data_IF_237241417811
#
_entry.id   IF_237241417811
#
_cell.length_a   1.000
_cell.length_b   1.000
_cell.length_c   1.000
_cell.angle_alpha   90.00
_cell.angle_beta   90.00
_cell.angle_gamma   90.00
#
_symmetry.space_group_name_H-M   'P 1'
#
loop_
_entity.id
_entity.type
_entity.pdbx_description
1 polymer ?
#
# COMPACT_ATOMS: atom_id res chain seq x y z
N UNK A 1 2.89 -12.18 3.14
CA UNK A 1 3.88 -11.65 3.72
C UNK A 1 3.68 -10.06 4.05
N UNK A 2 3.15 -9.20 3.29
CA UNK A 2 2.49 -7.99 3.79
C UNK A 2 1.85 -7.73 4.89
N UNK A 3 0.93 -8.52 5.50
CA UNK A 3 0.55 -8.53 6.70
C UNK A 3 1.62 -8.52 8.29
N UNK A 4 2.63 -9.56 7.65
CA UNK A 4 3.38 -9.57 8.63
C UNK A 4 4.57 -8.51 8.75
N UNK A 5 4.50 -8.01 7.49
CA UNK A 5 5.57 -6.49 7.73
C UNK A 5 4.90 -5.67 8.52
N UNK A 6 3.57 -5.60 8.54
CA UNK A 6 2.61 -4.48 8.87
C UNK A 6 2.90 -4.92 10.52
N UNK A 7 2.82 -6.66 10.92
CA UNK A 7 2.89 -6.99 12.01
C UNK A 7 4.42 -6.68 12.96
N UNK A 8 5.15 -6.11 12.18
CA UNK A 8 6.73 -5.95 12.42
C UNK A 8 7.58 -7.41 12.71
N UNK A 9 6.82 -8.17 12.07
CA UNK A 9 7.04 -9.65 12.13
C UNK A 9 8.07 -9.96 11.38
N UNK A 10 7.98 -8.91 9.60
CA UNK A 10 9.52 -9.40 9.31
C UNK A 10 9.98 -7.74 8.73
N UNK A 11 10.86 -7.83 8.11
CA UNK A 11 11.27 -6.39 7.84
C UNK A 11 10.74 -6.06 6.36
N UNK A 12 11.65 -4.98 5.87
CA UNK A 12 11.48 -4.82 4.66
C UNK A 12 12.09 -6.02 3.67
N UNK A 13 13.03 -5.80 3.91
CA UNK A 13 14.16 -6.79 3.50
C UNK A 13 13.77 -7.66 3.13
N UNK A 14 13.14 -8.58 4.46
CA UNK A 14 12.77 -10.30 4.31
C UNK A 14 11.14 -10.55 3.32
N UNK A 15 10.33 -9.59 3.37
CA UNK A 15 9.76 -9.85 2.50
C UNK A 15 9.79 -9.24 0.51
N UNK A 16 10.83 -8.90 0.22
CA UNK A 16 11.76 -8.93 -1.31
C UNK A 16 12.86 -9.61 -1.67
N UNK A 17 12.25 -9.88 -3.08
CA UNK A 17 13.33 -10.76 -3.82
C UNK A 17 13.98 -9.91 -4.55
N UNK A 18 15.62 -10.09 -4.93
CA UNK A 18 15.89 -9.77 -5.93
C UNK A 18 16.14 -10.39 -7.22
N UNK A 19 14.54 -9.84 -7.88
CA UNK A 19 14.62 -10.17 -8.87
C UNK A 19 15.65 -9.84 -10.50
N UNK A 20 16.27 -9.41 -10.14
CA UNK A 20 17.91 -9.27 -11.40
C UNK A 20 18.62 -10.57 -10.87
N UNK A 21 18.79 -11.48 -9.91
CA UNK A 21 19.35 -12.64 -9.29
C UNK A 21 18.77 -13.69 -9.56
N UNK A 22 17.16 -13.46 -9.27
CA UNK A 22 16.38 -14.60 -9.95
C UNK A 22 16.63 -14.77 -11.68
N UNK A 23 16.33 -13.71 -12.16
CA UNK A 23 16.17 -13.99 -13.65
C UNK A 23 18.07 -14.02 -14.30
N UNK A 24 19.28 -13.65 -13.84
CA UNK A 24 20.30 -14.23 -13.85
C UNK A 24 20.53 -16.07 -13.58
N UNK A 25 19.39 -16.19 -12.94
CA UNK A 25 19.56 -17.62 -12.18
C UNK A 25 18.93 -18.46 -13.74
N UNK A 26 17.86 -17.66 -14.07
CA UNK A 26 16.86 -18.44 -14.66
C UNK A 26 17.37 -18.17 -15.89
N UNK A 27 18.33 -17.56 -16.59
CA UNK A 27 18.80 -16.85 -18.02
C UNK A 27 17.79 -16.17 -18.85
N UNK A 28 17.21 -15.87 -17.93
CA UNK A 28 15.77 -14.75 -18.61
C UNK A 28 16.76 -13.12 -18.44
N UNK A 29 15.93 -12.87 -19.49
CA UNK A 29 16.76 -10.94 -19.55
C UNK A 29 15.12 -10.15 -18.51
N UNK A 30 15.66 -9.25 -17.83
CA UNK A 30 15.30 -8.56 -17.04
C UNK A 30 15.13 -7.14 -17.38
N UNK A 31 14.04 -7.07 -17.84
CA UNK A 31 13.62 -5.65 -18.81
C UNK A 31 12.99 -4.66 -17.26
N UNK A 32 13.84 -3.46 -16.82
CA UNK A 32 13.00 -3.03 -15.81
C UNK A 32 12.49 -1.45 -16.47
N UNK A 33 11.28 -1.72 -16.72
CA UNK A 33 10.69 -0.34 -17.71
C UNK A 33 9.07 -0.65 -17.44
N UNK A 34 7.97 0.12 -17.67
CA UNK A 34 6.96 -0.08 -17.68
C UNK A 34 7.25 -0.05 -19.46
N UNK A 35 6.19 -0.86 -19.99
CA UNK A 35 5.06 -1.37 -20.86
C UNK A 35 3.90 -0.66 -20.93
N UNK A 36 4.27 0.30 -21.72
CA UNK A 36 3.48 1.28 -22.23
C UNK A 36 2.44 1.02 -23.36
N UNK A 37 2.72 0.89 -24.62
CA UNK A 37 1.87 0.05 -25.66
C UNK A 37 2.66 -1.49 -25.81
N UNK A 38 1.07 -2.39 -26.39
CA UNK A 38 1.51 -3.61 -27.31
C UNK A 38 1.18 -2.95 -28.81
N UNK A 39 1.88 -3.76 -29.67
CA UNK A 39 1.68 -3.52 -31.41
C UNK A 39 1.96 -4.87 -31.76
N UNK A 40 0.63 -5.20 -32.47
CA UNK A 40 0.43 -6.40 -32.75
C UNK A 40 1.47 -6.21 -34.44
N UNK A 41 1.52 -7.19 -34.99
CA UNK A 41 2.46 -7.32 -36.75
C UNK A 41 0.98 -8.03 -37.16
N UNK A 42 1.38 -6.59 -38.74
CA UNK A 42 -0.46 -6.93 -39.17
C UNK A 42 -0.13 -8.55 -39.74
N UNK A 43 -1.43 -9.19 -39.89
CA UNK A 43 -0.95 -10.07 -40.80
C UNK A 43 -1.27 -10.36 -42.10
N UNK A 44 -0.36 -10.84 -42.81
CA UNK A 44 -0.23 -11.36 -44.13
C UNK A 44 -0.27 -12.09 -44.55
N UNK A 45 -1.64 -13.24 -44.74
CA UNK A 45 -1.40 -14.77 -45.53
C UNK A 45 -0.99 -14.89 -43.73
N UNK A 46 -0.28 -16.16 -44.32
CA UNK A 46 -0.32 -17.97 -43.15
C UNK A 46 1.30 -17.29 -42.24
N UNK A 47 1.83 -15.92 -42.28
CA UNK A 47 3.16 -15.75 -41.31
C UNK A 47 2.62 -16.00 -39.54
N UNK A 48 3.76 -16.20 -38.80
CA UNK A 48 4.05 -16.38 -37.69
C UNK A 48 3.33 -15.35 -37.12
N UNK A 49 2.21 -15.36 -36.01
CA UNK A 49 1.94 -14.21 -35.14
C UNK A 49 2.67 -13.76 -33.81
N UNK A 50 3.05 -12.52 -33.93
CA UNK A 50 4.01 -11.66 -33.31
C UNK A 50 3.37 -9.87 -32.83
N UNK A 51 4.35 -9.93 -32.23
CA UNK A 51 4.61 -8.05 -31.82
C UNK A 51 5.64 -7.61 -31.51
N UNK A 52 5.07 -6.71 -30.80
CA UNK A 52 6.09 -5.27 -29.96
C UNK A 52 5.91 -4.85 -29.00
N UNK A 53 6.58 -5.38 -27.52
CA UNK A 53 6.19 -4.44 -26.53
C UNK A 53 6.95 -3.00 -26.77
N UNK A 54 6.52 -1.89 -26.35
CA UNK A 54 7.34 -0.36 -26.34
C UNK A 54 7.05 -0.24 -24.85
N UNK A 55 8.23 0.10 -24.60
CA UNK A 55 8.57 0.43 -23.53
C UNK A 55 9.14 1.98 -22.97
N UNK A 56 8.37 2.14 -21.71
CA UNK A 56 8.37 3.77 -21.37
C UNK A 56 9.83 4.40 -21.91
N UNK A 57 10.94 3.61 -21.83
CA UNK A 57 12.74 4.57 -22.25
C UNK A 57 13.18 4.11 -23.25
N UNK A 58 11.50 3.68 -24.49
CA UNK A 58 11.76 3.91 -26.18
C UNK A 58 12.02 2.40 -26.10
N UNK A 59 12.45 1.61 -25.86
CA UNK A 59 12.83 0.08 -25.89
C UNK A 59 11.72 -0.34 -26.76
N UNK A 60 12.00 -1.29 -27.57
CA UNK A 60 10.79 -1.98 -28.38
C UNK A 60 11.66 -3.71 -28.12
N UNK A 61 10.83 -4.25 -27.57
CA UNK A 61 10.83 -6.12 -27.22
C UNK A 61 10.16 -6.09 -28.16
N UNK A 62 10.35 -7.65 -29.44
CA UNK A 62 9.65 -8.05 -30.14
C UNK A 62 9.41 -9.52 -29.30
N UNK A 63 8.14 -10.33 -29.48
CA UNK A 63 7.72 -11.22 -29.15
C UNK A 63 6.53 -12.04 -29.78
N UNK A 64 6.76 -13.28 -29.83
CA UNK A 64 5.80 -14.20 -30.67
C UNK A 64 4.73 -14.55 -29.83
N UNK A 65 5.49 -14.81 -28.61
CA UNK A 65 4.08 -14.95 -27.54
C UNK A 65 4.10 -14.35 -26.29
N UNK A 66 3.26 -13.15 -25.81
CA UNK A 66 3.06 -12.42 -25.10
C UNK A 66 2.34 -13.21 -23.67
N UNK A 67 2.49 -13.01 -22.49
CA UNK A 67 1.60 -13.47 -21.15
C UNK A 67 1.73 -12.12 -20.75
N UNK A 68 0.40 -11.80 -19.85
CA UNK A 68 0.45 -10.46 -19.37
C UNK A 68 -0.31 -10.44 -18.04
N UNK A 69 1.12 -9.98 -17.20
CA UNK A 69 0.73 -10.10 -15.43
C UNK A 69 1.00 -9.09 -14.82
N UNK A 70 0.25 -8.22 -15.54
CA UNK A 70 0.51 -6.41 -15.00
C UNK A 70 -0.31 -6.51 -13.57
N UNK A 71 -1.08 -6.87 -13.33
CA UNK A 71 -2.07 -6.70 -11.85
C UNK A 71 -2.84 -5.77 -11.87
N UNK A 72 -3.24 -5.76 -10.70
CA UNK A 72 -4.59 -4.55 -10.51
C UNK A 72 -3.61 -3.70 -10.21
N UNK A 73 -4.42 -1.84 -10.51
CA UNK A 73 -4.32 -0.71 -9.73
C UNK A 73 -5.51 -0.14 -9.70
N UNK A 74 -5.09 0.17 -8.01
CA UNK A 74 -6.79 0.73 -7.46
C UNK A 74 -6.98 1.83 -8.10
N UNK A 75 -8.29 1.95 -8.99
CA UNK A 75 -8.86 3.23 -9.69
C UNK A 75 -9.07 3.45 -7.91
N UNK A 76 -8.58 4.53 -7.41
CA UNK A 76 -8.91 4.93 -6.05
C UNK A 76 -10.16 6.21 -7.30
N UNK A 77 -10.81 6.46 -6.41
CA UNK A 77 -12.14 7.62 -6.94
C UNK A 77 -11.74 9.06 -7.07
N UNK A 78 -10.48 9.42 -7.05
CA UNK A 78 -9.61 10.18 -6.90
C UNK A 78 -10.01 11.07 -8.25
N UNK A 79 -10.11 10.62 -9.28
CA UNK A 79 -10.89 11.17 -10.44
C UNK A 79 -12.05 11.89 -10.25
N UNK A 80 -13.03 11.30 -9.24
CA UNK A 80 -14.18 12.23 -9.08
C UNK A 80 -13.97 13.28 -8.12
N UNK A 81 -12.52 13.95 -8.45
CA UNK A 81 -12.46 15.51 -8.14
C UNK A 81 -12.38 15.52 -9.33
N UNK A 82 -12.97 15.20 -10.67
CA UNK A 82 -13.27 16.37 -11.72
C UNK A 82 -13.44 17.70 -11.36
N UNK A 83 -12.70 18.38 -11.97
CA UNK A 83 -12.36 20.37 -11.45
C UNK A 83 -14.12 20.31 -11.82
N UNK A 84 -15.15 19.60 -12.61
CA UNK A 84 -16.32 20.18 -12.55
C UNK A 84 -17.37 20.56 -11.20
N UNK A 85 -16.97 19.64 -10.50
CA UNK A 85 -17.68 19.52 -8.68
C UNK A 85 -17.14 20.24 -7.49
N UNK A 86 -15.94 21.03 -7.75
CA UNK A 86 -15.25 21.48 -6.47
C UNK A 86 -15.56 23.30 -6.00
N UNK A 87 -16.27 23.27 -5.71
CA UNK A 87 -17.17 24.69 -5.99
C UNK A 87 -16.63 25.47 -4.71
N UNK A 88 -15.27 25.44 -3.73
CA UNK A 88 -14.63 26.60 -3.80
C UNK A 88 -13.14 26.54 -3.20
N UNK A 89 -11.96 27.03 -3.15
CA UNK A 89 -10.11 26.66 -2.94
C UNK A 89 -10.34 25.94 -1.26
N UNK A 90 -11.06 26.40 -0.32
CA UNK A 90 -10.95 25.66 0.86
C UNK A 90 -11.74 24.18 0.95
N UNK A 91 -12.69 23.92 0.01
CA UNK A 91 -13.13 22.82 0.02
C UNK A 91 -11.93 21.30 -1.28
N UNK A 92 -11.26 22.52 -1.59
CA UNK A 92 -10.27 21.99 -2.38
C UNK A 92 -8.77 21.28 -1.48
N UNK A 93 -8.49 22.46 -0.82
CA UNK A 93 -7.30 22.21 0.34
C UNK A 93 -8.11 21.17 1.90
N UNK A 94 -9.45 21.13 2.03
CA UNK A 94 -10.02 20.17 2.92
C UNK A 94 -9.89 19.20 2.26
N UNK A 95 -10.37 18.93 0.76
CA UNK A 95 -10.33 17.57 0.37
C UNK A 95 -8.93 17.28 0.02
N UNK A 96 -7.74 17.83 -0.42
CA UNK A 96 -6.48 17.04 -0.24
C UNK A 96 -5.92 16.93 0.87
N UNK A 97 -6.27 17.80 1.85
CA UNK A 97 -5.89 16.92 3.49
C UNK A 97 -6.50 15.66 3.33
N UNK A 98 -7.66 15.97 3.35
CA UNK A 98 -8.22 13.90 3.33
C UNK A 98 -7.72 13.06 2.65
N UNK A 99 -7.09 13.25 0.91
CA UNK A 99 -6.37 11.93 0.53
C UNK A 99 -5.13 12.27 1.32
N UNK A 100 -4.53 12.52 1.52
CA UNK A 100 -3.45 12.09 2.26
C UNK A 100 -3.91 11.30 3.48
N UNK A 101 -5.05 11.29 4.13
CA UNK A 101 -5.38 10.25 5.06
C UNK A 101 -5.31 8.53 4.94
N UNK A 102 -5.30 8.76 3.43
CA UNK A 102 -5.86 7.23 2.60
C UNK A 102 -4.36 6.31 2.16
N UNK A 103 -4.18 5.54 2.72
CA UNK A 103 -3.11 4.71 2.49
C UNK A 103 -3.39 3.74 1.65
N UNK A 104 -3.02 3.75 0.64
CA UNK A 104 -3.51 2.69 -0.46
C UNK A 104 -2.67 1.71 -0.61
N UNK A 105 -3.57 -0.09 -0.53
CA UNK A 105 -2.44 -1.28 -0.55
C UNK A 105 -1.45 -1.26 -1.39
N UNK A 106 -1.89 -1.03 -3.06
CA UNK A 106 -0.95 -1.07 -3.79
C UNK A 106 -0.72 0.66 -4.60
N UNK A 107 0.21 1.04 -5.35
CA UNK A 107 1.41 0.00 -4.96
C UNK A 107 1.94 -0.33 -3.80
N UNK A 108 2.75 -1.73 -3.60
CA UNK A 108 3.09 -2.27 -2.36
C UNK A 108 4.42 -0.78 -2.16
N UNK A 109 5.32 -1.13 -2.62
CA UNK A 109 6.47 -0.10 -2.42
C UNK A 109 5.83 1.63 -1.75
N UNK A 110 4.66 2.28 -2.19
CA UNK A 110 3.92 2.93 -1.69
C UNK A 110 3.61 2.98 -0.38
N UNK A 111 3.20 1.94 -0.48
CA UNK A 111 2.08 1.52 0.96
C UNK A 111 2.71 1.35 2.43
N UNK A 112 4.35 0.69 1.95
CA UNK A 112 5.23 0.31 3.03
C UNK A 112 5.66 1.96 3.27
N UNK A 113 6.34 3.00 2.70
CA UNK A 113 6.26 3.68 3.11
C UNK A 113 5.43 4.98 3.85
N UNK A 114 3.90 5.23 3.41
CA UNK A 114 3.07 5.23 4.12
C UNK A 114 2.91 4.68 5.46
N UNK A 115 3.01 3.47 5.71
CA UNK A 115 2.87 2.73 6.95
C UNK A 115 4.15 3.12 7.55
N UNK A 116 5.24 2.92 7.53
CA UNK A 116 6.28 4.02 8.30
C UNK A 116 5.55 5.28 9.06
N UNK A 117 5.67 6.32 8.03
CA UNK A 117 5.19 7.52 8.42
C UNK A 117 4.14 7.57 9.10
N UNK A 118 3.13 6.45 9.02
CA UNK A 118 1.79 6.53 9.89
C UNK A 118 2.45 5.99 11.86
N UNK A 119 3.68 5.44 11.18
CA UNK A 119 4.03 4.60 12.86
C UNK A 119 4.83 5.49 12.85
N UNK A 120 5.79 6.29 12.44
CA UNK A 120 6.69 7.42 12.93
C UNK A 120 5.48 8.69 13.92
N UNK A 121 4.36 8.97 13.09
CA UNK A 121 3.48 10.56 13.44
C UNK A 121 2.57 9.66 14.99
N UNK A 122 2.64 8.03 15.04
CA UNK A 122 1.55 7.61 16.00
C UNK A 122 2.87 7.96 17.23
N UNK A 123 4.51 7.52 17.05
CA UNK A 123 5.22 7.71 18.25
C UNK A 123 5.03 9.15 18.67
N UNK A 124 5.07 10.10 17.72
CA UNK A 124 5.46 11.51 18.19
C UNK A 124 4.23 12.06 18.71
N UNK A 125 2.52 11.16 18.07
CA UNK A 125 1.79 11.80 18.53
C UNK A 125 0.79 11.27 19.72
N UNK A 126 1.47 10.02 20.20
CA UNK A 126 0.79 8.88 21.13
C UNK A 126 0.09 9.38 21.91
N UNK A 127 0.44 10.37 23.01
CA UNK A 127 -0.34 11.42 23.82
C UNK A 127 -1.77 12.01 23.71
N UNK A 128 -1.69 12.20 22.57
CA UNK A 128 -2.84 12.79 22.20
C UNK A 128 -4.27 12.11 22.23
N UNK A 129 -3.69 10.85 22.11
CA UNK A 129 -4.97 9.83 22.12
C UNK A 129 -5.33 9.33 23.68
N UNK A 130 -6.48 9.40 24.36
CA UNK A 130 -7.51 8.60 25.07
C UNK A 130 -8.63 7.85 25.27
N UNK A 131 -8.86 7.66 25.90
CA UNK A 131 -10.54 7.02 26.29
C UNK A 131 -11.53 7.75 25.01
N UNK A 132 -11.61 9.29 25.62
CA UNK A 132 -12.84 9.92 24.60
C UNK A 132 -12.19 9.83 23.47
N UNK A 133 -10.86 10.32 22.94
CA UNK A 133 -10.34 10.60 22.14
C UNK A 133 -9.21 9.48 21.13
N UNK A 134 -10.03 8.40 20.72
CA UNK A 134 -9.21 7.00 20.48
C UNK A 134 -8.63 7.23 19.10
N UNK A 135 -7.53 6.69 18.53
CA UNK A 135 -7.01 5.95 17.07
C UNK A 135 -7.87 5.12 16.67
N UNK A 136 -8.29 6.20 15.61
CA UNK A 136 -9.24 4.93 14.68
C UNK A 136 -8.96 4.68 13.20
N UNK A 137 -8.60 3.42 12.93
CA UNK A 137 -7.93 3.05 12.06
C UNK A 137 -9.35 2.89 11.07
N UNK A 138 -10.03 3.14 9.88
CA UNK A 138 -10.72 2.33 9.03
C UNK A 138 -10.03 1.25 7.89
N UNK A 139 -9.98 0.07 7.48
CA UNK A 139 -9.87 -0.52 6.63
C UNK A 139 -11.03 -0.56 5.39
N UNK A 140 -10.66 -0.51 4.37
CA UNK A 140 -12.08 -0.46 3.33
C UNK A 140 -11.59 -1.66 2.39
N UNK A 141 -12.45 -2.98 2.53
CA UNK A 141 -12.41 -4.30 1.73
C UNK A 141 -12.15 -5.15 2.83
N UNK A 142 -13.43 -6.06 2.57
CA UNK A 142 -13.25 -7.29 3.80
C UNK A 142 -12.97 -8.46 3.27
N UNK A 143 -11.98 -8.22 2.26
CA UNK A 143 -11.65 -9.70 1.51
C UNK A 143 -10.34 -10.14 2.76
N UNK A 144 -10.05 -11.59 2.02
CA UNK A 144 -9.23 -11.94 3.21
C UNK A 144 -8.01 -11.26 3.73
N UNK A 145 -7.00 -10.63 2.44
CA UNK A 145 -6.26 -9.30 3.13
C UNK A 145 -6.91 -8.14 3.23
N UNK A 146 -7.31 -7.81 3.60
CA UNK A 146 -8.22 -6.44 3.94
C UNK A 146 -7.89 -7.29 5.75
N UNK A 147 -9.00 -8.02 6.31
CA UNK A 147 -8.94 -8.83 7.18
C UNK A 147 -7.85 -8.94 7.87
N UNK A 148 -6.50 -9.60 7.62
CA UNK A 148 -5.08 -10.06 7.69
C UNK A 148 -4.41 -8.16 7.67
N UNK A 149 -5.00 -7.60 7.57
CA UNK A 149 -4.15 -6.51 7.00
C UNK A 149 -4.46 -5.75 9.06
N UNK A 150 -6.01 -5.35 9.05
CA UNK A 150 -6.62 -4.93 9.79
C UNK A 150 -6.19 -5.35 11.20
N UNK A 151 -6.14 -6.72 11.20
CA UNK A 151 -5.43 -7.51 12.44
C UNK A 151 -3.91 -6.86 12.50
N UNK A 152 -3.04 -7.47 11.62
CA UNK A 152 -1.54 -7.37 11.71
C UNK A 152 -1.59 -5.25 12.29
N UNK A 153 -2.16 -4.62 11.60
CA UNK A 153 -2.33 -3.12 12.11
C UNK A 153 -2.55 -2.87 13.34
N UNK A 154 -3.68 -3.57 14.06
CA UNK A 154 -4.19 -3.62 15.61
C UNK A 154 -3.24 -4.11 15.90
N UNK A 155 -2.65 -5.24 15.91
CA UNK A 155 -1.46 -5.54 16.67
C UNK A 155 -0.23 -4.23 16.74
N UNK A 156 0.40 -4.42 15.48
CA UNK A 156 1.26 -3.21 15.87
C UNK A 156 1.04 -1.92 16.24
N UNK A 157 -0.07 -1.22 15.98
CA UNK A 157 -0.30 0.14 16.33
C UNK A 157 -1.21 0.42 17.72
N UNK A 158 -1.52 -1.19 18.40
CA UNK A 158 -1.85 -1.05 20.07
C UNK A 158 -0.97 -0.54 20.54
N UNK A 159 0.43 -1.79 20.00
CA UNK A 159 1.46 -1.79 20.98
C UNK A 159 2.46 -0.54 20.77
N UNK A 160 2.73 0.35 19.48
CA UNK A 160 3.29 2.00 19.82
C UNK A 160 2.66 2.52 20.20
N UNK A 161 0.82 2.55 20.76
CA UNK A 161 0.57 3.56 21.31
C UNK A 161 0.73 3.48 23.05
N UNK A 162 0.80 2.31 23.59
CA UNK A 162 0.70 1.62 24.34
C UNK A 162 2.32 1.78 25.08
N UNK A 163 3.14 2.19 23.86
CA UNK A 163 4.49 2.35 24.31
C UNK A 163 5.31 1.37 24.25
N UNK A 164 4.94 0.01 23.76
CA UNK A 164 5.88 -1.28 23.74
C UNK A 164 6.54 -1.52 22.80
N UNK A 165 6.72 -0.41 21.81
CA UNK A 165 7.65 -0.26 20.43
C UNK A 165 7.93 0.98 20.29
N UNK A 166 9.69 1.04 19.91
CA UNK A 166 9.88 2.31 20.31
C UNK A 166 10.34 2.59 18.99
N UNK A 167 10.86 4.09 18.41
CA UNK A 167 10.76 4.64 17.05
C UNK A 167 11.58 3.64 15.71
N UNK A 168 12.71 2.82 16.77
CA UNK A 168 13.46 1.78 15.77
C UNK A 168 12.60 0.67 15.37
N UNK A 169 11.48 0.33 15.93
CA UNK A 169 10.20 -1.15 15.65
C UNK A 169 11.22 -1.90 17.04
N UNK A 170 11.75 -1.77 17.45
CA UNK A 170 12.10 -2.83 18.50
C UNK A 170 11.15 -2.72 20.11
N UNK A 171 10.83 -4.10 20.50
CA UNK A 171 9.77 -4.24 21.51
C UNK A 171 10.55 -3.80 22.84
N UNK A 172 9.89 -2.94 23.46
CA UNK A 172 10.33 -1.91 24.62
C UNK A 172 9.54 -2.27 26.17
N UNK A 173 9.70 -2.37 27.33
CA UNK A 173 9.10 -2.10 28.42
C UNK A 173 8.69 -0.95 28.30
N UNK A 174 7.15 -0.54 28.69
CA UNK A 174 6.96 0.75 28.64
C UNK A 174 7.17 1.57 30.22
N UNK A 175 7.73 3.00 30.14
CA UNK A 175 7.82 3.20 32.27
C UNK A 175 6.71 3.10 32.39
N UNK A 176 6.15 1.99 33.62
CA UNK A 176 4.89 2.21 34.33
C UNK A 176 5.12 3.32 35.37
N UNK A 177 6.02 3.96 35.52
CA UNK A 177 5.84 4.82 36.53
C UNK A 177 5.46 7.00 35.90
N UNK A 178 5.27 6.29 34.30
CA UNK A 178 4.78 7.64 34.02
C UNK A 178 3.05 7.36 33.87
N UNK A 179 2.24 8.52 34.09
CA UNK A 179 0.71 8.23 34.25
C UNK A 179 0.09 8.01 32.91
N UNK A 180 1.06 8.31 31.92
CA UNK A 180 0.90 7.39 29.93
C UNK A 180 0.46 6.35 30.33
N UNK A 181 0.77 5.09 30.78
CA UNK A 181 0.98 3.91 30.62
C UNK A 181 -0.97 3.09 31.05
N UNK A 182 -1.45 3.77 32.20
CA UNK A 182 -2.61 3.77 32.80
C UNK A 182 -3.81 4.50 31.89
N UNK A 183 -3.76 5.34 30.80
CA UNK A 183 -5.09 6.08 30.22
C UNK A 183 -5.14 6.10 28.75
N UNK A 184 -4.14 5.66 28.24
CA UNK A 184 -3.50 5.34 26.75
C UNK A 184 -4.97 4.68 26.10
N UNK A 185 -5.89 4.62 25.43
CA UNK A 185 -7.11 4.21 25.19
C UNK A 185 -6.60 3.29 23.62
N UNK A 186 -7.87 2.15 23.90
CA UNK A 186 -7.69 1.09 22.52
C UNK A 186 -7.49 2.05 21.47
N UNK A 187 -6.95 1.43 20.20
CA UNK A 187 -6.90 1.59 19.32
C UNK A 187 -8.20 1.21 18.55
N UNK A 188 -9.27 1.78 17.76
CA UNK A 188 -10.58 1.68 17.08
C UNK A 188 -10.29 1.37 16.12
N UNK A 189 -10.13 -0.36 15.57
CA UNK A 189 -10.08 -0.94 14.09
C UNK A 189 -11.55 -1.06 13.46
N UNK A 190 -11.83 -0.58 12.55
CA UNK A 190 -13.29 -0.85 11.74
C UNK A 190 -12.75 -1.46 10.48
N UNK A 191 -13.63 -2.62 9.79
CA UNK A 191 -13.36 -2.61 8.39
C UNK A 191 -14.71 -2.42 7.66
N UNK A 192 -14.58 -1.53 6.37
CA UNK A 192 -15.30 -1.59 5.83
C UNK A 192 -16.12 -2.95 4.29
N UNK A 193 -16.73 -3.34 4.91
CA UNK A 193 -16.97 -4.27 3.89
C UNK A 193 -17.60 -3.69 2.53
N UNK A 194 -17.02 -3.48 1.68
CA UNK A 194 -17.32 -2.64 0.24
C UNK A 194 -17.92 -3.70 -0.25
N UNK A 195 -19.16 -4.23 -1.45
CA UNK A 195 -19.68 -5.02 -1.94
C UNK A 195 -19.47 -4.09 -3.49
N UNK A 196 -18.73 -4.71 -4.04
CA UNK A 196 -18.36 -4.26 -5.55
C UNK A 196 -18.71 -5.30 -6.56
N UNK A 197 -20.94 -5.40 -6.05
CA UNK A 197 -21.49 -6.40 -7.12
C UNK A 197 -22.44 -5.41 -8.03
N UNK A 198 -22.29 -4.31 -7.74
CA UNK A 198 -22.91 -3.35 -8.73
C UNK A 198 -21.99 -2.29 -9.41
N UNK A 199 -21.07 -2.53 -10.16
CA UNK A 199 -20.71 -1.65 -11.61
C UNK A 199 -20.78 -2.43 -12.70
#
# INVERSE_FOLDING_TARGET
MLPGYVSRQYTLSEIHLNLQKLCEFGNVNLILAYAVKIVMDEKTGNEERGGWVICSNGQRIKFDVLSINAGISPSLPISAVNEDNVKTEQETTAMANKIDLITPVKPISTFSSRYEALCDRLHETRELYNEENPFRLLVVGGGAGGIELALSAQYALQRILLGYIDEQGNEVKPNTNTKQTKDVAPLKVGVLMYNMRNQ
#
